data_IF_921303829130
#
_entry.id   IF_921303829130
#
_cell.length_a   1.000
_cell.length_b   1.000
_cell.length_c   1.000
_cell.angle_alpha   90.00
_cell.angle_beta   90.00
_cell.angle_gamma   90.00
#
_symmetry.space_group_name_H-M   'P 1'
#
loop_
_entity.id
_entity.type
_entity.pdbx_description
1 polymer ?
#
# COMPACT_ATOMS: atom_id res chain seq x y z
N UNK A 1 -14.19 -9.94 24.48
CA UNK A 1 -13.08 -9.17 24.30
C UNK A 1 -11.53 -10.43 25.06
N UNK A 2 -11.37 -11.11 24.16
CA UNK A 2 -10.07 -11.83 24.65
C UNK A 2 -9.21 -12.36 23.50
N UNK A 3 -9.35 -11.88 22.14
CA UNK A 3 -8.45 -12.38 20.74
C UNK A 3 -7.47 -11.32 20.61
N UNK A 4 -7.21 -10.01 21.27
CA UNK A 4 -6.43 -8.97 21.35
C UNK A 4 -5.45 -9.09 21.88
N UNK A 5 -5.20 -9.76 23.05
CA UNK A 5 -4.20 -10.36 23.98
C UNK A 5 -3.18 -11.66 23.45
N UNK A 6 -4.04 -12.27 22.37
CA UNK A 6 -3.01 -13.42 22.08
C UNK A 6 -2.14 -12.77 20.90
N UNK A 7 -2.80 -11.46 20.42
CA UNK A 7 -1.87 -11.23 19.12
C UNK A 7 -0.82 -10.78 19.25
N UNK A 8 -1.38 -9.82 20.72
CA UNK A 8 0.12 -9.09 21.50
C UNK A 8 1.35 -10.30 22.24
N UNK A 9 0.78 -11.31 22.27
CA UNK A 9 2.14 -12.47 22.84
C UNK A 9 3.31 -13.09 21.42
N UNK A 10 2.54 -12.63 20.10
CA UNK A 10 3.13 -13.18 19.07
C UNK A 10 4.26 -12.35 19.10
N UNK A 11 3.96 -10.73 18.88
CA UNK A 11 4.50 -9.71 18.89
C UNK A 11 5.64 -9.69 19.53
N UNK A 12 5.70 -10.09 20.94
CA UNK A 12 7.17 -10.52 22.10
C UNK A 12 7.80 -11.45 21.21
N UNK A 13 7.76 -12.34 20.76
CA UNK A 13 8.70 -13.64 20.51
C UNK A 13 9.72 -13.59 19.28
N UNK A 14 8.99 -12.37 18.34
CA UNK A 14 9.88 -12.24 16.79
C UNK A 14 11.09 -12.45 17.29
N UNK A 15 12.23 -12.61 16.40
CA UNK A 15 13.45 -12.27 16.30
C UNK A 15 13.64 -11.23 15.56
N UNK A 16 15.03 -10.74 15.76
CA UNK A 16 15.10 -9.44 14.59
C UNK A 16 15.30 -9.54 13.26
N UNK A 17 16.41 -11.21 13.05
CA UNK A 17 15.96 -11.51 11.73
C UNK A 17 14.63 -11.67 10.88
N UNK A 18 13.68 -12.43 11.66
CA UNK A 18 11.92 -12.93 10.96
C UNK A 18 11.58 -10.65 11.11
N UNK A 19 11.92 -10.09 11.81
CA UNK A 19 11.93 -8.65 11.15
C UNK A 19 11.86 -8.16 10.31
N UNK A 20 13.16 -8.22 10.02
CA UNK A 20 14.20 -7.68 8.92
C UNK A 20 13.59 -8.15 7.62
N UNK A 21 13.19 -9.72 7.67
CA UNK A 21 12.85 -10.43 6.15
C UNK A 21 11.24 -10.33 5.72
N UNK A 22 10.58 -9.96 6.95
CA UNK A 22 8.97 -9.22 7.06
C UNK A 22 9.34 -7.87 6.54
N UNK A 23 9.91 -6.86 7.22
CA UNK A 23 10.15 -6.06 6.58
C UNK A 23 10.43 -5.55 5.12
N UNK A 24 11.15 -6.53 4.43
CA UNK A 24 11.47 -6.47 3.03
C UNK A 24 10.80 -7.68 2.37
N UNK A 25 10.31 -8.28 2.57
CA UNK A 25 9.06 -8.70 1.96
C UNK A 25 7.91 -7.91 2.10
N UNK A 26 7.37 -7.26 2.70
CA UNK A 26 6.57 -5.76 2.88
C UNK A 26 7.13 -4.71 1.93
N UNK A 27 8.39 -4.51 2.04
CA UNK A 27 9.12 -3.18 1.18
C UNK A 27 8.22 -3.60 -0.73
N UNK A 28 8.73 -5.00 -0.94
CA UNK A 28 8.74 -5.34 -2.12
C UNK A 28 7.12 -5.39 -2.90
N UNK A 29 6.52 -5.99 -1.64
CA UNK A 29 4.71 -6.24 -2.08
C UNK A 29 4.46 -4.41 -2.15
N UNK A 30 4.50 -3.84 -1.31
CA UNK A 30 4.41 -2.28 -1.60
C UNK A 30 5.06 -1.85 -2.60
N UNK A 31 6.16 -2.22 -3.54
CA UNK A 31 6.93 -1.63 -4.27
C UNK A 31 6.11 -2.23 -5.49
N UNK A 32 5.82 -3.71 -5.90
CA UNK A 32 5.25 -3.59 -6.66
C UNK A 32 3.53 -3.46 -7.39
N UNK A 33 2.61 -3.04 -5.90
CA UNK A 33 1.42 -2.35 -5.90
C UNK A 33 1.53 -1.13 -6.51
N UNK A 34 2.70 -0.63 -6.19
CA UNK A 34 3.05 1.49 -6.35
C UNK A 34 2.99 0.95 -7.61
N UNK A 35 4.29 0.31 -8.42
CA UNK A 35 4.02 -0.04 -9.95
C UNK A 35 2.88 -0.81 -10.91
N UNK A 36 1.71 -1.05 -10.02
CA UNK A 36 0.45 -1.42 -10.31
C UNK A 36 -0.16 -0.42 -10.28
N UNK A 37 -0.28 0.43 -9.49
CA UNK A 37 -0.55 1.79 -9.06
C UNK A 37 -0.66 2.92 -10.21
N UNK A 38 0.92 2.69 -10.72
CA UNK A 38 1.49 4.05 -12.01
C UNK A 38 0.47 3.46 -13.19
N UNK A 39 0.20 1.65 -13.40
CA UNK A 39 -0.35 1.07 -14.29
C UNK A 39 -1.72 1.80 -14.63
N UNK A 40 -2.44 1.38 -13.51
CA UNK A 40 -4.21 1.67 -13.46
C UNK A 40 -3.89 3.21 -13.80
N UNK A 41 -2.87 3.92 -12.98
CA UNK A 41 -3.09 5.55 -13.57
C UNK A 41 -3.07 5.68 -15.38
N UNK A 42 -1.81 5.01 -15.74
CA UNK A 42 -2.13 5.31 -17.19
C UNK A 42 -3.06 4.50 -17.59
N UNK A 43 -4.42 3.36 -17.23
CA UNK A 43 -4.77 2.75 -17.89
C UNK A 43 -6.24 3.65 -17.48
N UNK A 44 -6.33 4.52 -16.55
CA UNK A 44 -7.56 5.36 -16.43
C UNK A 44 -7.35 6.85 -17.77
N UNK A 45 -6.21 6.74 -17.19
CA UNK A 45 -5.65 8.75 -18.53
C UNK A 45 -6.15 7.64 -19.59
N UNK A 46 -5.30 6.70 -20.77
CA UNK A 46 -6.20 6.20 -21.52
C UNK A 46 -7.79 6.54 -21.84
N UNK A 47 -8.45 6.11 -20.66
CA UNK A 47 -9.83 5.75 -21.10
C UNK A 47 -10.46 7.22 -20.91
N UNK A 48 -9.86 7.86 -19.92
CA UNK A 48 -10.42 9.28 -19.69
C UNK A 48 -10.64 10.15 -21.47
N UNK A 49 -9.38 10.04 -21.91
CA UNK A 49 -9.22 10.54 -23.47
C UNK A 49 -10.53 10.64 -24.45
N UNK A 50 -11.21 9.26 -24.19
CA UNK A 50 -11.82 8.63 -24.72
C UNK A 50 -13.19 9.03 -24.28
N UNK A 51 -13.77 8.97 -22.84
CA UNK A 51 -14.79 9.98 -22.21
C UNK A 51 -14.91 11.19 -22.53
N UNK A 52 -14.01 12.26 -22.60
CA UNK A 52 -13.70 13.17 -22.68
C UNK A 52 -14.57 13.74 -23.91
N UNK A 53 -14.76 12.79 -25.21
CA UNK A 53 -15.27 13.04 -26.17
C UNK A 53 -16.97 12.31 -26.16
N UNK A 54 -17.06 11.67 -24.80
CA UNK A 54 -18.40 11.35 -24.15
C UNK A 54 -18.77 11.44 -23.01
N UNK A 55 -18.90 13.21 -22.68
CA UNK A 55 -19.25 13.26 -21.54
C UNK A 55 -19.20 12.86 -19.85
N UNK A 56 -18.24 12.19 -19.87
CA UNK A 56 -18.19 11.01 -18.10
C UNK A 56 -17.38 12.21 -17.60
N UNK A 57 -16.86 13.13 -17.75
CA UNK A 57 -15.64 14.16 -17.09
C UNK A 57 -15.42 14.50 -15.74
N UNK A 58 -16.83 14.28 -14.50
CA UNK A 58 -16.96 14.17 -13.02
C UNK A 58 -16.77 12.79 -12.67
N UNK A 59 -16.67 12.24 -13.08
CA UNK A 59 -16.58 10.79 -12.16
C UNK A 59 -14.79 9.82 -12.20
N UNK A 60 -14.36 10.55 -13.41
CA UNK A 60 -12.73 10.15 -13.89
C UNK A 60 -12.28 11.22 -13.11
N UNK A 61 -12.32 12.48 -12.83
CA UNK A 61 -11.63 13.11 -11.78
C UNK A 61 -11.27 12.92 -10.69
N UNK A 62 -12.53 12.49 -10.12
CA UNK A 62 -12.77 11.80 -8.71
C UNK A 62 -11.49 10.74 -8.62
N UNK A 63 -11.61 9.73 -10.02
CA UNK A 63 -10.98 8.70 -9.47
C UNK A 63 -9.60 8.68 -9.48
N UNK A 64 -9.30 10.18 -9.97
CA UNK A 64 -7.61 10.14 -10.78
C UNK A 64 -7.51 10.90 -9.19
N UNK A 65 -8.02 11.84 -8.48
CA UNK A 65 -7.92 12.47 -7.35
C UNK A 65 -7.63 10.78 -6.04
N UNK A 66 -8.06 10.02 -6.18
CA UNK A 66 -8.31 8.72 -5.51
C UNK A 66 -7.13 8.19 -6.07
N UNK A 67 -6.13 8.31 -6.76
CA UNK A 67 -4.94 7.09 -7.17
C UNK A 67 -3.94 8.09 -6.97
N UNK A 68 -4.14 9.48 -7.37
CA UNK A 68 -2.69 10.17 -6.85
C UNK A 68 -2.48 10.52 -5.12
N UNK A 69 -3.81 10.73 -4.78
CA UNK A 69 -3.86 10.37 -2.90
C UNK A 69 -3.20 9.21 -2.51
N UNK A 70 -3.35 7.83 -3.02
CA UNK A 70 -2.96 6.84 -2.74
C UNK A 70 -1.78 6.24 -3.17
N UNK A 71 -1.06 6.97 -4.47
CA UNK A 71 0.58 7.16 -4.61
C UNK A 71 1.51 7.53 -3.82
N UNK A 72 0.92 8.83 -3.40
CA UNK A 72 1.17 9.50 -2.33
C UNK A 72 1.67 8.78 -1.10
N UNK A 73 0.64 8.06 -0.70
CA UNK A 73 0.75 6.91 0.74
C UNK A 73 1.19 5.92 0.47
N UNK A 74 1.45 5.13 -0.81
CA UNK A 74 2.31 4.01 -1.01
C UNK A 74 4.01 4.59 -1.21
N UNK A 75 4.37 5.95 -1.13
CA UNK A 75 5.88 6.15 -1.26
C UNK A 75 6.40 6.67 0.17
N UNK A 76 5.10 7.43 0.76
CA UNK A 76 5.69 7.47 2.16
C UNK A 76 5.61 6.25 2.94
N UNK A 77 4.73 5.28 2.87
CA UNK A 77 4.62 4.20 3.42
C UNK A 77 6.15 3.05 3.30
N UNK A 78 6.55 3.38 2.00
CA UNK A 78 7.92 2.54 1.56
C UNK A 78 8.96 2.81 1.84
N UNK A 79 9.16 4.63 1.95
CA UNK A 79 10.48 5.25 2.58
C UNK A 79 10.36 5.13 3.94
N UNK A 80 9.35 4.90 4.72
CA UNK A 80 8.68 4.73 6.17
C UNK A 80 9.96 3.46 6.63
N UNK A 81 9.27 1.99 5.56
CA UNK A 81 9.60 0.78 5.79
C UNK A 81 10.89 0.79 5.66
N UNK A 82 11.35 0.99 4.99
CA UNK A 82 12.93 1.14 4.91
C UNK A 82 13.63 1.67 5.50
N UNK A 83 13.36 3.17 5.88
CA UNK A 83 14.08 3.66 7.21
C UNK A 83 14.08 2.69 8.09
N UNK A 84 13.06 2.40 8.77
CA UNK A 84 12.92 1.00 9.54
C UNK A 84 13.22 -0.30 9.47
N UNK A 85 13.96 -0.43 8.37
CA UNK A 85 14.74 -1.77 7.95
C UNK A 85 15.92 -1.53 8.34
N UNK A 86 16.81 -0.49 7.85
CA UNK A 86 17.58 0.08 8.61
C UNK A 86 17.87 0.35 9.76
N UNK A 87 17.09 1.00 10.32
CA UNK A 87 17.14 1.00 12.03
C UNK A 87 17.64 -0.17 12.53
N UNK A 88 16.90 -1.02 12.19
CA UNK A 88 17.36 -2.56 12.68
C UNK A 88 18.81 -2.97 12.59
N UNK A 89 19.37 -2.69 11.27
CA UNK A 89 20.77 -2.68 11.30
C UNK A 89 21.19 -2.16 12.78
N UNK A 90 21.11 -0.81 12.74
CA UNK A 90 21.81 -0.09 13.17
C UNK A 90 21.61 -0.80 14.82
N UNK A 91 20.45 -0.63 14.80
CA UNK A 91 20.35 -1.74 16.49
C UNK A 91 20.85 -2.66 16.95
N UNK A 92 21.11 -3.80 16.19
CA UNK A 92 22.11 -4.49 16.39
C UNK A 92 23.24 -4.43 16.20
N UNK A 93 23.48 -3.37 15.56
CA UNK A 93 25.60 -3.06 15.80
C UNK A 93 25.30 -1.95 16.91
N UNK A 94 24.82 -1.63 17.37
CA UNK A 94 24.86 -0.36 19.09
C UNK A 94 24.75 -1.51 20.47
N UNK A 95 25.65 -1.41 21.26
CA UNK A 95 25.69 -1.84 22.36
C UNK A 95 24.15 -2.03 23.19
N UNK A 96 23.39 -3.26 23.89
CA UNK A 96 22.28 -2.93 24.35
C UNK A 96 22.11 -2.00 25.36
N UNK A 97 21.26 -0.83 24.53
CA UNK A 97 20.39 0.06 25.55
C UNK A 97 19.34 -1.00 26.52
N UNK A 98 18.76 -0.88 27.29
CA UNK A 98 17.40 -1.58 27.88
C UNK A 98 15.96 -0.78 27.34
N UNK A 99 14.99 -1.69 26.54
CA UNK A 99 14.26 -1.21 26.06
C UNK A 99 14.16 -0.88 24.50
N UNK A 100 15.14 -0.47 23.83
CA UNK A 100 15.33 -0.41 22.59
C UNK A 100 14.16 -1.26 21.77
N UNK A 101 14.87 -2.49 21.58
CA UNK A 101 14.15 -3.32 20.98
C UNK A 101 12.42 -3.55 21.17
N UNK A 102 11.85 -3.48 22.12
CA UNK A 102 10.46 -3.12 22.48
C UNK A 102 10.00 -2.21 21.55
N UNK A 103 10.69 -0.84 21.49
CA UNK A 103 10.49 -0.25 21.30
C UNK A 103 10.04 0.13 19.26
N UNK A 104 10.89 -0.49 19.20
CA UNK A 104 11.46 -0.91 17.39
C UNK A 104 10.04 -2.08 17.14
N UNK A 105 9.75 -2.84 17.86
CA UNK A 105 8.51 -4.65 17.75
C UNK A 105 7.70 -3.06 17.61
N UNK A 106 7.50 -1.84 18.42
CA UNK A 106 5.58 -1.48 18.19
C UNK A 106 5.38 -1.01 17.40
N UNK A 107 6.87 -0.02 16.46
CA UNK A 107 7.07 0.81 15.40
C UNK A 107 7.16 -0.44 14.00
N UNK A 108 7.04 -1.41 13.96
CA UNK A 108 7.25 -2.25 13.50
C UNK A 108 5.85 -3.22 12.59
N UNK A 109 5.03 -3.12 13.82
CA UNK A 109 3.50 -3.73 14.05
C UNK A 109 2.84 -2.77 13.04
N UNK A 110 3.06 -1.52 14.33
CA UNK A 110 2.17 -0.25 13.53
C UNK A 110 2.23 -0.18 12.01
N UNK A 111 3.81 -0.37 11.45
CA UNK A 111 3.95 -0.39 9.63
C UNK A 111 3.42 -1.36 9.16
N UNK A 112 3.13 -2.55 9.92
CA UNK A 112 2.60 -3.32 9.22
C UNK A 112 1.02 -3.44 9.00
N UNK A 113 0.26 -2.72 10.27
CA UNK A 113 -0.73 -2.62 10.35
C UNK A 113 -1.12 -1.66 9.28
N UNK A 114 -0.57 -0.55 8.88
CA UNK A 114 -0.76 0.48 8.23
C UNK A 114 -0.55 -0.05 6.57
N UNK A 115 0.59 -1.02 6.17
CA UNK A 115 0.34 -1.39 5.01
C UNK A 115 -0.44 -2.74 4.70
N UNK A 116 -1.11 -2.95 5.52
CA UNK A 116 -2.17 -3.79 5.55
C UNK A 116 -3.66 -2.75 4.97
N UNK A 117 -3.95 -1.90 5.95
CA UNK A 117 -4.72 -0.65 5.63
C UNK A 117 -4.59 -0.41 3.79
N UNK A 118 -3.30 0.07 3.67
CA UNK A 118 -3.18 1.02 2.60
C UNK A 118 -3.49 -0.35 1.36
N UNK A 119 -3.08 -1.48 1.45
CA UNK A 119 -3.17 -2.85 0.33
C UNK A 119 -4.49 -2.89 0.26
N UNK A 120 -5.86 -2.96 1.60
CA UNK A 120 -7.00 -3.00 1.19
C UNK A 120 -7.84 -1.83 0.57
N UNK A 121 -7.48 -0.82 0.75
CA UNK A 121 -7.47 0.73 -0.01
C UNK A 121 -7.40 0.95 -1.64
N UNK A 122 -6.29 0.14 -2.03
CA UNK A 122 -5.65 -0.14 -3.29
C UNK A 122 -6.63 -1.83 -3.82
N UNK A 123 -6.70 -2.52 -3.57
CA UNK A 123 -7.37 -3.95 -4.03
C UNK A 123 -8.83 -2.72 -4.33
N UNK A 124 -9.49 -2.15 -3.33
CA UNK A 124 -10.90 -1.63 -3.70
C UNK A 124 -10.99 -0.66 -4.97
N UNK A 125 -9.85 0.24 -4.81
CA UNK A 125 -9.37 1.17 -5.84
C UNK A 125 -9.11 0.39 -7.22
N UNK A 126 -8.65 -0.17 -7.23
CA UNK A 126 -8.19 -1.28 -8.36
C UNK A 126 -9.50 -2.16 -8.79
N UNK A 127 -10.98 -2.95 -7.90
CA UNK A 127 -11.53 -3.24 -8.28
C UNK A 127 -13.13 -1.99 -9.16
N UNK A 128 -12.90 -0.89 -8.47
CA UNK A 128 -13.21 0.57 -8.71
C UNK A 128 -12.92 0.72 -10.11
N UNK A 129 -11.71 0.52 -10.76
CA UNK A 129 -10.71 1.15 -11.72
C UNK A 129 -11.11 0.42 -12.68
N UNK A 130 -11.05 -1.04 -12.46
CA UNK A 130 -11.78 -1.88 -13.69
C UNK A 130 -13.09 -1.91 -13.99
N UNK A 131 -13.99 -2.05 -12.83
CA UNK A 131 -15.31 -2.34 -13.63
C UNK A 131 -15.50 -1.26 -14.09
N UNK A 132 -15.25 0.23 -14.03
CA UNK A 132 -15.74 1.52 -14.92
C UNK A 132 -14.94 1.37 -16.41
N UNK A 133 -13.52 0.67 -16.27
CA UNK A 133 -12.85 0.66 -17.92
C UNK A 133 -13.74 -0.85 -18.70
N UNK A 134 -14.62 -1.43 -17.75
CA UNK A 134 -14.92 -2.53 -18.34
C UNK A 134 -16.76 -1.82 -18.52
N UNK A 135 -17.11 -1.15 -18.18
CA UNK A 135 -17.85 -0.54 -18.18
C UNK A 135 -18.30 0.24 -20.15
N UNK A 136 -16.71 1.66 -20.19
CA UNK A 136 -16.66 2.35 -20.82
C UNK A 136 -16.41 1.22 -22.19
N UNK A 137 -15.55 0.17 -22.40
CA UNK A 137 -15.12 -0.75 -23.24
C UNK A 137 -16.97 -1.70 -23.75
N UNK A 138 -17.33 -1.80 -23.01
CA UNK A 138 -18.66 -1.69 -23.38
C UNK A 138 -19.79 -1.00 -24.12
N UNK A 139 -19.32 0.12 -23.79
CA UNK A 139 -20.39 1.55 -24.37
C UNK A 139 -19.82 1.52 -25.46
N UNK A 140 -18.47 1.50 -25.92
CA UNK A 140 -17.84 1.67 -26.79
C UNK A 140 -17.92 0.92 -28.16
N UNK A 141 -18.09 -0.45 -27.82
CA UNK A 141 -18.41 -1.72 -27.96
C UNK A 141 -19.97 -1.75 -28.93
N UNK A 142 -20.82 -0.86 -28.23
CA UNK A 142 -22.23 -0.72 -28.64
C UNK A 142 -22.61 0.50 -29.53
N UNK A 143 -21.41 1.34 -29.43
CA UNK A 143 -21.55 2.25 -30.73
C UNK A 143 -21.00 2.10 -32.11
N UNK A 144 -20.26 0.76 -32.42
CA UNK A 144 -19.29 -0.04 -33.32
C UNK A 144 -20.05 -1.35 -34.07
#
# INVERSE_FOLDING_TARGET
METVKSHLKFIKYKKPEELHEETKACVLEMKFKNDELKFLKTLVKAYALESVLNKCHKENAKKYVSILGLEENFNVLILNLQTHQNNLQVLLDDIETPNELSVYKEEHYKLMFKAVATNTLFKSLKKLIYKNVKQILKENKKIA
#
